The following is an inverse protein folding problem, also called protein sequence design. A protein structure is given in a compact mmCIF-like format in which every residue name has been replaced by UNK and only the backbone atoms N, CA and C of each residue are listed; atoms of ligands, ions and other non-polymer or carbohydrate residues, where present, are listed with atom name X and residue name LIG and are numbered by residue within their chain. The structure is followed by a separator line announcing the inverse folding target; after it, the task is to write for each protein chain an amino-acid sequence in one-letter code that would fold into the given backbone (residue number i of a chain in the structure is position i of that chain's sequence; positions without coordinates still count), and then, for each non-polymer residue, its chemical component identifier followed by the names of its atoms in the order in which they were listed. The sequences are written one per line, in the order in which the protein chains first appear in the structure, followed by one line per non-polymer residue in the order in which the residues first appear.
data_IF_550675984169
#
_entry.id   IF_550675984169
#
_cell.length_a   1.000
_cell.length_b   1.000
_cell.length_c   1.000
_cell.angle_alpha   90.00
_cell.angle_beta   90.00
_cell.angle_gamma   90.00
#
_symmetry.space_group_name_H-M   'P 1'
#
loop_
_entity.id
_entity.type
_entity.pdbx_description
1 polymer ?
#
# COMPACT_ATOMS: atom_id res chain seq x y z
N UNK A 1 11.93 8.47 20.63
CA UNK A 1 11.92 9.33 19.51
C UNK A 1 10.66 8.59 18.51
N UNK A 2 9.92 8.89 18.07
CA UNK A 2 9.04 8.19 17.28
C UNK A 2 9.77 7.69 15.77
N UNK A 3 8.92 6.46 15.60
CA UNK A 3 9.65 5.48 14.52
C UNK A 3 9.22 6.07 12.90
N UNK A 4 9.64 5.47 12.16
CA UNK A 4 9.70 6.18 10.88
C UNK A 4 8.24 5.47 9.65
N UNK A 5 7.59 6.22 8.96
CA UNK A 5 6.45 5.22 8.41
C UNK A 5 6.35 5.29 7.07
N UNK A 6 6.64 4.40 6.38
CA UNK A 6 6.23 4.21 4.53
C UNK A 6 5.54 3.47 4.26
N UNK A 7 5.05 4.29 3.45
CA UNK A 7 3.30 3.30 2.67
C UNK A 7 4.14 3.18 1.45
N UNK A 8 3.92 1.97 1.05
CA UNK A 8 4.12 1.43 -0.33
C UNK A 8 2.82 1.07 -1.17
N UNK A 9 2.19 1.67 -2.04
CA UNK A 9 0.74 1.61 -2.50
C UNK A 9 1.22 1.21 -4.34
N UNK A 10 0.52 0.27 -4.58
CA UNK A 10 0.56 0.12 -5.96
C UNK A 10 -0.44 -1.23 -6.28
N UNK A 11 -0.63 -1.33 -7.22
CA UNK A 11 -0.99 -3.00 -7.98
C UNK A 11 -0.82 -4.25 -7.20
N UNK A 12 -1.32 -5.60 -7.10
CA UNK A 12 -1.45 -7.16 -6.12
C UNK A 12 -0.31 -7.09 -7.19
N UNK A 13 1.02 -7.21 -7.09
CA UNK A 13 1.88 -8.37 -7.67
C UNK A 13 3.04 -7.00 -8.71
N UNK A 14 2.92 -6.18 -7.89
CA UNK A 14 3.66 -4.84 -8.66
C UNK A 14 5.02 -5.11 -7.94
N UNK A 15 5.28 -5.84 -6.71
CA UNK A 15 6.61 -5.88 -6.24
C UNK A 15 6.42 -5.16 -4.35
N UNK A 16 5.38 -4.67 -4.31
CA UNK A 16 5.66 -3.92 -2.55
C UNK A 16 5.99 -5.00 -1.85
N UNK A 17 5.61 -6.30 -1.58
CA UNK A 17 6.12 -7.40 -0.52
C UNK A 17 7.59 -7.46 -0.32
N UNK A 18 8.52 -7.76 -1.53
CA UNK A 18 9.75 -7.72 -1.83
C UNK A 18 10.25 -6.48 -1.71
N UNK A 19 9.82 -5.65 -1.90
CA UNK A 19 10.22 -4.34 -1.24
C UNK A 19 10.28 -3.53 -0.03
N UNK A 20 8.95 -4.15 0.62
CA UNK A 20 9.36 -4.12 1.92
C UNK A 20 10.04 -5.00 2.89
N UNK A 21 10.38 -6.32 1.84
CA UNK A 21 11.41 -7.05 3.11
C UNK A 21 12.65 -6.41 3.01
N UNK A 22 12.93 -6.23 2.03
CA UNK A 22 14.29 -5.61 0.97
C UNK A 22 14.62 -4.24 2.48
N UNK A 23 13.45 -3.60 2.62
CA UNK A 23 13.85 -2.20 3.68
C UNK A 23 13.93 -2.92 4.89
N UNK A 24 13.10 -3.93 5.31
CA UNK A 24 13.44 -4.66 6.76
C UNK A 24 15.01 -5.30 6.56
N UNK A 25 15.24 -5.46 5.80
CA UNK A 25 17.07 -6.28 5.43
C UNK A 25 18.52 -5.31 5.66
N UNK A 26 17.86 -4.45 4.92
CA UNK A 26 18.95 -3.45 4.66
C UNK A 26 18.74 -2.15 4.96
N UNK A 27 17.50 -1.70 5.65
CA UNK A 27 17.21 -0.44 6.47
C UNK A 27 17.68 0.00 7.60
N UNK A 28 18.73 -0.05 8.45
CA UNK A 28 18.61 0.25 9.96
C UNK A 28 17.42 0.47 10.68
N UNK A 29 17.18 -0.11 11.71
CA UNK A 29 15.70 0.36 12.27
C UNK A 29 15.16 -0.94 12.85
N UNK A 30 14.21 -1.05 13.38
CA UNK A 30 13.01 -2.32 13.65
C UNK A 30 11.49 -1.95 12.89
N UNK A 31 12.02 -2.43 11.80
CA UNK A 31 10.94 -1.99 10.68
C UNK A 31 10.26 -3.55 11.15
N UNK A 32 8.60 -3.13 10.88
CA UNK A 32 7.74 -3.70 11.24
C UNK A 32 6.82 -3.64 9.51
N UNK A 33 6.18 -4.52 9.18
CA UNK A 33 5.31 -4.79 8.22
C UNK A 33 3.79 -5.10 8.47
N UNK A 34 3.27 -3.95 8.54
CA UNK A 34 2.15 -3.98 9.03
C UNK A 34 0.96 -3.26 8.35
N UNK A 35 0.71 -4.09 6.81
CA UNK A 35 0.13 -4.19 5.25
C UNK A 35 -1.31 -4.64 5.58
N UNK A 36 -1.60 -4.43 4.30
CA UNK A 36 -3.26 -5.65 4.47
C UNK A 36 -3.16 -6.66 4.15
N UNK A 37 -2.32 -7.35 4.06
CA UNK A 37 -2.23 -8.64 4.35
C UNK A 37 -2.30 -9.26 5.87
N UNK A 38 -1.38 -8.74 6.47
CA UNK A 38 -1.55 -8.89 8.09
C UNK A 38 -3.10 -8.51 8.76
N UNK A 39 -3.56 -7.46 7.95
CA UNK A 39 -4.95 -7.27 8.52
C UNK A 39 -5.82 -8.22 8.09
N UNK A 40 -5.64 -8.96 6.44
CA UNK A 40 -6.40 -9.82 6.18
C UNK A 40 -6.05 -10.70 6.92
N UNK A 41 -5.39 -11.54 7.35
CA UNK A 41 -4.56 -12.85 7.86
C UNK A 41 -5.32 -12.73 9.45
N UNK A 42 -6.03 -11.47 9.94
CA UNK A 42 -6.69 -11.31 11.22
C UNK A 42 -8.48 -11.29 11.09
N UNK A 43 -8.99 -10.86 9.78
CA UNK A 43 -10.49 -10.73 9.67
C UNK A 43 -11.05 -11.82 9.40
N UNK A 44 -12.10 -11.75 10.12
CA UNK A 44 -13.53 -13.31 9.76
C UNK A 44 -13.18 -13.13 7.75
N UNK A 45 -13.49 -14.53 7.66
CA UNK A 45 -13.59 -14.50 6.48
C UNK A 45 -14.73 -13.96 5.46
N UNK A 46 -16.01 -13.85 6.72
CA UNK A 46 -17.46 -13.28 6.37
C UNK A 46 -17.34 -11.77 5.91
N UNK A 47 -15.91 -11.24 6.61
CA UNK A 47 -15.70 -9.80 6.32
C UNK A 47 -14.79 -9.11 5.17
N UNK A 48 -14.32 -10.49 4.57
CA UNK A 48 -13.46 -10.36 3.46
C UNK A 48 -14.02 -9.96 2.40
N UNK A 49 -14.09 -8.82 1.78
CA UNK A 49 -14.04 -8.53 -0.03
C UNK A 49 -13.57 -9.46 -0.52
N UNK A 50 -14.22 -10.37 -1.51
CA UNK A 50 -13.64 -11.15 -2.29
C UNK A 50 -12.12 -11.71 -2.49
N UNK A 51 -11.69 -10.49 -2.73
CA UNK A 51 -9.91 -10.63 -3.01
C UNK A 51 -9.29 -9.43 -1.79
N UNK A 52 -9.30 -9.87 -1.06
CA UNK A 52 -8.63 -8.98 -0.04
C UNK A 52 -9.58 -7.72 0.40
N UNK A 53 -8.51 -6.14 0.47
CA UNK A 53 -9.00 -5.17 1.08
C UNK A 53 -9.64 -4.51 -0.42
N UNK A 54 -10.20 -5.54 -1.31
CA UNK A 54 -10.36 -5.07 -2.85
C UNK A 54 -11.62 -4.09 -3.02
N UNK A 55 -11.28 -3.39 -3.56
CA UNK A 55 -12.91 -2.66 -4.18
C UNK A 55 -13.37 -3.24 -5.04
N UNK A 56 -14.58 -3.01 -5.20
CA UNK A 56 -15.05 -2.56 -6.09
C UNK A 56 -16.12 -4.13 -7.10
N UNK A 57 -16.80 -4.12 -6.48
CA UNK A 57 -18.30 -4.89 -6.73
C UNK A 57 -18.12 -6.59 -6.88
N UNK A 58 -17.49 -6.79 -5.64
CA UNK A 58 -17.72 -8.28 -5.43
C UNK A 58 -18.42 -8.09 -4.12
N UNK A 59 -18.29 -6.97 -3.48
CA UNK A 59 -18.59 -7.22 -1.65
C UNK A 59 -19.12 -5.59 -1.41
N UNK A 60 -19.88 -4.66 -2.60
CA UNK A 60 -20.48 -3.91 -2.16
C UNK A 60 -20.75 -3.43 -0.48
N UNK A 61 -21.64 -4.25 -0.14
CA UNK A 61 -21.62 -4.42 0.76
C UNK A 61 -20.97 -4.35 2.04
N UNK A 62 -19.96 -4.80 2.07
CA UNK A 62 -18.50 -5.04 2.98
C UNK A 62 -17.37 -3.29 2.76
N UNK A 63 -17.94 -2.24 1.80
CA UNK A 63 -17.38 -1.26 1.61
C UNK A 63 -17.04 -0.33 2.59
N UNK A 64 -18.04 0.01 3.37
CA UNK A 64 -18.06 0.48 4.92
C UNK A 64 -16.99 -0.03 5.62
N UNK A 65 -17.56 -1.50 6.02
CA UNK A 65 -16.66 -2.73 7.09
C UNK A 65 -15.05 -2.09 6.08
N UNK A 66 -14.80 -1.97 4.99
CA UNK A 66 -13.24 -1.74 4.44
C UNK A 66 -12.49 -0.73 4.96
N UNK A 67 -13.61 0.77 4.82
CA UNK A 67 -13.19 1.97 5.53
C UNK A 67 -12.88 1.76 6.86
N UNK A 68 -13.68 1.00 7.94
CA UNK A 68 -13.56 0.67 8.81
C UNK A 68 -12.06 0.01 9.31
N UNK A 69 -11.74 -0.69 8.15
CA UNK A 69 -10.21 -1.46 8.44
C UNK A 69 -9.32 -0.85 8.13
N UNK A 70 -9.58 0.33 7.17
CA UNK A 70 -8.53 1.18 7.02
C UNK A 70 -8.10 1.80 8.11
N UNK A 71 -9.18 2.37 8.99
CA UNK A 71 -9.02 3.52 9.96
C UNK A 71 -7.98 2.43 11.32
N UNK A 72 -8.46 1.38 11.57
CA UNK A 72 -7.84 0.76 12.59
C UNK A 72 -6.35 0.72 11.42
N UNK A 73 -6.49 -0.22 10.19
CA UNK A 73 -4.57 -0.10 10.45
C UNK A 73 -3.99 1.04 10.28
N UNK A 74 -4.08 1.93 10.07
CA UNK A 74 -3.76 3.37 10.13
C UNK A 74 -3.48 4.10 11.58
N UNK A 75 -4.32 3.35 12.46
CA UNK A 75 -4.54 3.82 14.02
C UNK A 75 -3.35 2.79 14.65
N UNK A 76 -3.19 1.85 14.37
CA UNK A 76 -2.18 0.05 14.42
C UNK A 76 -0.94 1.28 14.04
N UNK A 77 -0.70 1.18 12.35
CA UNK A 77 0.78 1.75 12.32
C UNK A 77 1.14 2.99 13.37
N UNK A 78 -0.26 4.20 13.11
CA UNK A 78 0.65 5.32 14.25
C UNK A 78 0.67 5.05 15.93
N UNK A 79 -0.02 4.22 16.05
CA UNK A 79 0.74 3.67 17.58
C UNK A 79 1.94 3.20 17.76
N UNK A 80 2.51 2.34 16.32
CA UNK A 80 3.07 1.30 16.68
C UNK A 80 4.81 2.36 16.41
N UNK A 81 4.15 3.09 15.44
CA UNK A 81 5.23 4.31 14.93
C UNK A 81 5.54 5.33 16.60
N UNK A 82 4.63 5.77 16.97
CA UNK A 82 4.77 6.23 18.52
C UNK A 82 5.86 5.34 19.69
N UNK A 83 5.51 4.18 19.17
CA UNK A 83 6.39 3.38 20.75
C UNK A 83 7.56 3.06 19.98
N UNK A 84 8.36 3.47 18.50
CA UNK A 84 9.57 3.95 18.59
C UNK A 84 9.81 2.88 17.14
N UNK A 85 8.91 2.17 16.91
CA UNK A 85 9.14 1.19 15.81
C UNK A 85 8.62 1.66 14.28
N UNK A 86 9.80 1.70 13.49
CA UNK A 86 9.66 2.09 11.86
C UNK A 86 8.32 1.08 11.34
N UNK A 87 8.21 1.41 10.52
CA UNK A 87 6.84 0.81 9.54
C UNK A 87 7.00 0.88 8.15
N UNK A 88 7.07 -0.15 7.76
CA UNK A 88 6.82 -0.37 5.98
C UNK A 88 5.24 -0.88 6.00
N UNK A 89 4.43 -0.50 4.81
CA UNK A 89 2.80 -1.08 5.02
C UNK A 89 3.00 -1.11 3.36
N UNK A 90 2.45 -2.29 3.15
CA UNK A 90 2.25 -2.16 1.70
C UNK A 90 0.56 -2.76 1.65
N UNK A 91 -0.09 -1.52 0.37
CA UNK A 91 -0.97 -1.53 0.45
C UNK A 91 -1.29 -1.45 -0.71
N UNK A 92 -2.70 -1.16 -1.20
CA UNK A 92 -3.46 -1.20 -2.76
C UNK A 92 -4.70 -0.17 -2.32
N UNK A 93 -4.38 1.20 -1.88
CA UNK A 93 -5.45 1.85 -1.59
C UNK A 93 -5.79 2.78 -3.10
N UNK A 94 -6.68 2.87 -3.23
CA UNK A 94 -8.07 3.23 -4.84
C UNK A 94 -9.78 3.85 -4.13
N UNK A 95 -9.85 4.48 -4.90
CA UNK A 95 -11.31 4.43 -4.78
C UNK A 95 -12.44 4.32 -5.99
N UNK A 96 -12.06 3.03 -6.49
CA UNK A 96 -13.19 2.56 -7.06
C UNK A 96 -14.12 1.63 -6.03
N UNK A 97 -14.68 2.39 -5.73
CA UNK A 97 -15.80 1.89 -4.73
C UNK A 97 -16.85 2.34 -5.13
N UNK A 98 -18.15 1.73 -4.77
CA UNK A 98 -19.45 2.33 -5.14
C UNK A 98 -19.92 3.87 -4.63
N UNK A 99 -18.98 4.17 -3.28
CA UNK A 99 -19.34 5.00 -2.62
C UNK A 99 -17.76 5.25 -2.43
N UNK A 100 -17.54 6.61 -2.81
CA UNK A 100 -16.17 6.81 -2.13
C UNK A 100 -15.03 6.73 -0.81
N UNK A 101 -14.46 5.98 -0.51
CA UNK A 101 -14.48 5.73 0.75
C UNK A 101 -13.34 6.83 1.33
N UNK A 102 -12.60 7.77 0.69
CA UNK A 102 -11.07 8.68 0.91
C UNK A 102 -10.14 7.56 1.77
N UNK A 103 -9.37 6.93 1.24
CA UNK A 103 -8.71 5.95 1.81
C UNK A 103 -7.63 7.17 1.92
N UNK A 104 -7.13 7.81 1.15
CA UNK A 104 -6.22 8.48 1.37
C UNK A 104 -5.91 9.29 2.00
N UNK A 105 -7.09 9.99 2.49
CA UNK A 105 -7.80 11.25 3.10
C UNK A 105 -7.65 10.99 4.44
N UNK A 106 -8.08 9.61 5.16
CA UNK A 106 -7.53 8.64 6.20
C UNK A 106 -6.61 8.49 6.37
N UNK A 107 -5.93 8.17 5.76
CA UNK A 107 -4.01 7.94 5.70
C UNK A 107 -3.64 8.92 6.31
N UNK A 108 -3.75 10.58 5.27
CA UNK A 108 -3.12 11.36 5.72
C UNK A 108 -3.87 12.04 7.31
N UNK A 109 -5.16 12.04 7.75
CA UNK A 109 -5.25 12.41 9.10
C UNK A 109 -5.00 11.42 10.13
N UNK A 110 -4.53 10.37 9.85
CA UNK A 110 -4.25 9.43 10.80
C UNK A 110 -2.38 9.45 10.87
N UNK A 111 -1.82 9.77 9.98
CA UNK A 111 -0.47 9.71 9.44
C UNK A 111 0.22 10.32 8.88
N UNK A 112 0.07 11.63 8.37
CA UNK A 112 0.24 12.85 8.05
C UNK A 112 1.00 13.92 9.22
N UNK A 113 0.57 14.02 10.47
CA UNK A 113 0.85 14.23 11.63
C UNK A 113 2.52 14.04 11.95
N UNK A 114 2.80 12.41 11.94
CA UNK A 114 3.54 11.63 12.10
C UNK A 114 4.42 12.11 10.79
N UNK A 115 4.46 12.86 9.68
CA UNK A 115 5.60 12.70 9.07
C UNK A 115 5.37 11.54 7.83
N UNK A 116 4.33 10.56 8.08
CA UNK A 116 4.22 9.32 7.09
C UNK A 116 4.79 9.81 5.33
N UNK A 117 5.63 8.98 4.87
CA UNK A 117 6.36 9.18 2.99
C UNK A 117 5.34 7.79 2.46
N UNK A 118 4.69 8.08 2.07
CA UNK A 118 4.01 7.46 0.60
C UNK A 118 4.32 7.63 -0.81
N UNK A 119 4.87 6.02 -1.31
CA UNK A 119 5.61 5.60 -2.20
C UNK A 119 5.12 5.17 -3.56
N UNK A 120 4.86 5.52 -4.39
CA UNK A 120 4.11 4.83 -5.20
C UNK A 120 5.01 3.55 -5.95
N UNK A 121 4.08 2.70 -6.36
CA UNK A 121 5.17 1.74 -6.95
C UNK A 121 4.27 1.05 -8.26
N UNK A 122 5.27 1.35 -9.20
CA UNK A 122 4.65 1.72 -10.71
C UNK A 122 5.24 -0.60 -10.94
N UNK A 123 4.66 -0.92 -12.31
CA UNK A 123 4.80 -2.07 -12.63
C UNK A 123 4.06 -2.46 -13.76
N UNK A 124 4.67 -2.47 -15.06
CA UNK A 124 3.98 -2.96 -16.25
C UNK A 124 2.98 -3.72 -16.23
N UNK A 125 1.92 -3.92 -16.84
CA UNK A 125 1.07 -5.24 -17.17
C UNK A 125 1.53 -6.46 -17.39
N UNK A 126 2.36 -6.38 -18.30
CA UNK A 126 2.98 -7.48 -18.61
C UNK A 126 3.81 -8.09 -17.64
N UNK A 127 4.80 -6.89 -16.74
CA UNK A 127 5.57 -7.89 -16.09
C UNK A 127 5.08 -8.64 -14.64
N UNK A 128 3.62 -7.91 -14.35
CA UNK A 128 2.52 -8.36 -13.35
C UNK A 128 2.25 -9.52 -14.22
N UNK A 129 1.53 -9.69 -15.22
CA UNK A 129 1.43 -11.04 -16.01
C UNK A 129 2.27 -12.29 -15.71
N UNK A 130 3.31 -11.80 -15.97
CA UNK A 130 4.96 -12.56 -16.14
C UNK A 130 5.13 -13.45 -14.66
N UNK A 131 4.49 -12.55 -13.80
CA UNK A 131 4.64 -12.72 -12.09
C UNK A 131 3.78 -13.37 -11.45
N UNK A 132 2.12 -13.64 -12.11
CA UNK A 132 1.38 -14.09 -12.14
C UNK A 132 1.43 -15.47 -12.43
N UNK A 133 1.85 -15.65 -13.39
CA UNK A 133 2.12 -16.79 -14.42
C UNK A 133 2.89 -17.77 -13.87
N UNK A 134 3.93 -16.94 -13.64
CA UNK A 134 5.51 -18.04 -12.77
C UNK A 134 4.75 -18.39 -11.25
N UNK A 135 3.90 -17.60 -10.63
CA UNK A 135 3.69 -18.25 -9.00
C UNK A 135 2.21 -18.02 -8.88
N UNK A 136 1.16 -18.68 -9.75
CA UNK A 136 -0.19 -18.73 -9.48
C UNK A 136 -1.08 -18.76 -7.70
N UNK A 137 -1.72 -17.83 -7.74
CA UNK A 137 -2.12 -18.11 -6.09
C UNK A 137 -3.53 -18.52 -6.07
N UNK A 138 -3.88 -19.58 -7.37
CA UNK A 138 -5.57 -19.81 -7.35
C UNK A 138 -6.41 -18.85 -7.13
N UNK A 139 -7.72 -19.00 -7.32
CA UNK A 139 -8.95 -18.17 -7.23
C UNK A 139 -8.79 -16.88 -8.41
N UNK A 140 -8.98 -15.62 -7.85
CA UNK A 140 -9.13 -14.33 -8.74
C UNK A 140 -7.31 -14.32 -9.00
N UNK A 141 -6.45 -14.84 -8.69
CA UNK A 141 -4.97 -14.68 -8.97
C UNK A 141 -4.52 -15.54 -10.14
N UNK A 142 -5.37 -15.87 -10.75
CA UNK A 142 -5.19 -17.56 -12.16
C UNK A 142 -4.33 -16.35 -12.62
N UNK A 143 -3.19 -17.14 -13.16
CA UNK A 143 -2.36 -16.89 -14.24
C UNK A 143 -3.28 -16.96 -15.87
N UNK A 144 -2.37 -16.43 -16.92
CA UNK A 144 -3.57 -16.32 -18.15
C UNK A 144 -2.71 -15.15 -19.52
N UNK A 145 -3.38 -15.75 -20.78
CA UNK A 145 -2.54 -15.42 -21.52
C UNK A 145 -3.13 -13.64 -21.83
N UNK A 146 -4.41 -12.70 -20.98
CA UNK A 146 -4.71 -12.05 -20.80
C UNK A 146 -4.67 -11.74 -19.58
N UNK A 147 -4.81 -10.39 -19.13
CA UNK A 147 -5.05 -9.43 -17.87
C UNK A 147 -6.44 -10.04 -17.57
N UNK A 148 -6.86 -10.19 -16.29
CA UNK A 148 -8.03 -10.10 -16.00
C UNK A 148 -8.87 -9.04 -15.73
N UNK A 149 -10.11 -9.06 -15.78
CA UNK A 149 -10.89 -7.36 -15.65
C UNK A 149 -10.49 -7.02 -13.97
N UNK A 150 -10.00 -7.75 -13.22
CA UNK A 150 -9.58 -7.16 -11.60
C UNK A 150 -8.08 -6.61 -12.32
N UNK A 151 -7.44 -7.34 -12.78
CA UNK A 151 -6.12 -6.71 -12.63
C UNK A 151 -6.51 -5.46 -13.39
N UNK A 152 -6.70 -5.34 -14.84
CA UNK A 152 -7.16 -3.74 -15.41
C UNK A 152 -7.41 -2.85 -14.49
N UNK A 153 -8.53 -3.25 -13.80
CA UNK A 153 -9.27 -2.32 -13.05
C UNK A 153 -8.10 -2.08 -11.93
N UNK A 154 -7.48 -2.72 -11.09
CA UNK A 154 -6.43 -2.29 -10.26
C UNK A 154 -5.21 -1.40 -10.48
N UNK A 155 -4.39 -1.40 -11.90
CA UNK A 155 -3.87 -0.78 -12.82
C UNK A 155 -4.16 0.81 -13.00
N UNK A 156 -5.63 0.55 -13.60
CA UNK A 156 -6.21 2.16 -13.65
C UNK A 156 -6.09 2.88 -12.08
N UNK A 157 -6.90 2.16 -11.63
CA UNK A 157 -7.20 2.59 -9.95
C UNK A 157 -6.26 3.33 -9.07
N UNK A 158 -5.33 1.98 -8.76
CA UNK A 158 -4.75 2.47 -7.62
C UNK A 158 -3.69 3.82 -7.64
N UNK A 159 -3.43 4.40 -8.84
CA UNK A 159 -2.03 5.52 -9.00
C UNK A 159 -3.23 6.82 -9.22
N UNK A 160 -4.87 6.61 -9.93
CA UNK A 160 -5.46 7.63 -9.47
C UNK A 160 -6.31 7.95 -8.35
N UNK A 161 -5.41 9.93 -8.95
CA UNK A 161 -6.22 10.58 -7.68
C UNK A 161 -4.69 10.41 -6.54
N UNK A 162 -3.81 9.74 -6.57
CA UNK A 162 -3.08 9.80 -5.54
C UNK A 162 -1.69 10.20 -5.94
N UNK A 163 -1.26 11.39 -4.93
CA UNK A 163 0.12 11.90 -4.92
C UNK A 163 1.00 11.04 -4.37
N UNK A 164 2.55 11.19 -4.65
CA UNK A 164 3.42 10.31 -4.04
C UNK A 164 4.52 11.57 -3.50
N UNK A 165 5.46 11.17 -2.09
CA UNK A 165 6.45 11.47 -2.11
C UNK A 165 7.74 10.84 -2.95
N UNK A 166 7.73 9.73 -3.48
CA UNK A 166 8.45 9.08 -4.34
C UNK A 166 7.70 8.16 -5.39
N UNK A 167 7.84 7.91 -7.14
CA UNK A 167 7.36 6.92 -7.26
C UNK A 167 8.84 5.81 -7.98
N UNK A 168 8.48 4.56 -7.91
CA UNK A 168 9.72 3.42 -7.80
C UNK A 168 8.59 2.25 -9.27
N UNK A 169 10.03 2.47 -10.59
CA UNK A 169 9.28 1.27 -11.06
C UNK A 169 10.18 0.01 -10.67
N UNK A 170 9.24 -0.68 -9.89
CA UNK A 170 9.49 -2.30 -9.67
C UNK A 170 9.34 -3.05 -10.86
N UNK A 171 9.08 -2.69 -11.90
CA UNK A 171 9.12 -4.03 -12.95
C UNK A 171 10.63 -3.76 -13.42
N UNK A 172 11.67 -2.59 -13.31
CA UNK A 172 12.78 -2.32 -13.65
C UNK A 172 14.11 -2.48 -12.79
N UNK A 173 13.41 -2.09 -11.27
CA UNK A 173 13.80 -2.32 -9.95
C UNK A 173 14.06 -3.11 -9.26
N UNK A 174 15.59 -3.58 -8.68
CA UNK A 174 15.85 -4.67 -7.77
C UNK A 174 14.98 -5.00 -6.52
N UNK A 175 14.61 -5.38 -5.93
CA UNK A 175 13.98 -4.72 -4.17
C UNK A 175 15.21 -4.14 -3.17
N UNK A 176 16.13 -4.72 -3.92
CA UNK A 176 17.71 -3.52 -2.95
C UNK A 176 18.27 -2.48 -3.61
N UNK A 177 17.31 -2.35 -5.03
CA UNK A 177 17.60 -0.92 -5.64
C UNK A 177 16.54 -0.23 -5.35
N UNK A 178 15.45 -0.56 -4.93
CA UNK A 178 14.28 0.10 -4.79
C UNK A 178 14.46 0.89 -2.91
N UNK A 179 14.79 -0.82 -2.31
CA UNK A 179 15.05 0.24 -1.00
C UNK A 179 16.47 1.28 -0.64
N UNK A 180 17.68 1.03 -1.16
CA UNK A 180 18.49 2.13 -1.09
C UNK A 180 17.57 3.34 -1.57
N UNK A 181 17.18 3.72 -2.43
CA UNK A 181 16.41 4.66 -2.83
C UNK A 181 15.67 5.43 -1.94
N UNK A 182 15.09 4.45 -1.21
CA UNK A 182 14.25 4.82 -0.26
C UNK A 182 15.34 5.04 1.08
N UNK A 183 16.10 4.47 1.67
CA UNK A 183 16.88 4.81 2.19
C UNK A 183 17.87 6.34 1.97
N UNK A 184 18.09 6.74 1.29
CA UNK A 184 18.36 8.19 0.66
C UNK A 184 17.30 9.46 0.87
N UNK A 185 15.61 8.62 0.38
CA UNK A 185 14.66 9.55 1.11
C UNK A 185 14.48 9.74 2.26
N UNK A 186 14.48 8.65 3.09
CA UNK A 186 14.47 9.04 4.60
C UNK A 186 15.62 9.84 5.13
N UNK A 187 17.17 9.69 4.61
CA UNK A 187 18.29 10.51 5.15
C UNK A 187 17.69 12.35 4.31
N UNK A 188 16.96 12.27 3.49
CA UNK A 188 16.78 13.91 2.82
C UNK A 188 15.36 13.68 2.73
N UNK A 189 14.08 13.88 3.90
CA UNK A 189 12.59 13.56 3.52
C UNK A 189 12.58 15.35 3.00
N UNK A 190 11.31 15.20 2.15
CA UNK A 190 10.91 16.75 1.88
C UNK A 190 10.40 17.00 2.91
N UNK A 191 10.19 18.58 3.02
CA UNK A 191 10.04 19.59 4.05
C UNK A 191 8.81 19.14 4.43
N UNK A 192 7.92 19.22 3.96
CA UNK A 192 6.31 18.73 3.44
C UNK A 192 5.92 17.72 2.96
N UNK A 193 5.70 16.17 3.47
CA UNK A 193 5.57 15.39 3.06
C UNK A 193 3.79 15.04 2.40
N UNK A 194 3.36 14.00 1.33
CA UNK A 194 2.38 14.30 0.62
C UNK A 194 1.42 14.23 1.45
N UNK A 195 1.82 13.08 2.38
CA UNK A 195 0.34 13.01 3.55
C UNK A 195 -0.15 14.05 4.87
N UNK A 196 1.40 14.68 5.26
CA UNK A 196 1.01 16.18 5.90
C UNK A 196 0.76 17.04 5.40
N UNK A 197 1.22 17.62 4.01
CA UNK A 197 0.47 18.33 2.68
C UNK A 197 -1.33 18.04 2.94
N UNK A 198 -1.70 17.05 3.03
CA UNK A 198 -3.21 17.11 2.76
C UNK A 198 -3.95 16.74 3.88
N UNK A 199 -3.35 16.39 5.23
CA UNK A 199 -3.37 16.79 6.39
C UNK A 199 -3.96 18.11 7.11
N UNK A 200 -3.23 19.00 6.64
CA UNK A 200 -3.38 20.54 6.56
C UNK A 200 -4.87 20.67 5.80
N UNK A 201 -5.08 20.41 4.53
CA UNK A 201 -6.20 20.54 4.12
C UNK A 201 -7.37 19.99 4.25
N UNK A 202 -7.41 19.16 4.73
CA UNK A 202 -8.86 18.49 5.75
C UNK A 202 -9.24 18.81 7.20
N UNK A 203 -8.17 20.11 7.59
CA UNK A 203 -8.25 21.00 9.05
C UNK A 203 -9.24 22.35 8.53
#
# INVERSE_FOLDING_TARGET
MTGRIIILNGAPRSGKSSLAKAIQASIAGTWLNLGVDSLAASTPPALMPGIGLRPGGERPDLETKVAELYDLLFASIGLAAQRGFDIVSDLGMHEDYATPLRILDRAAAALGPAGALIIGIDCDIDEIMRRRNANPQGGLYLGGDTPPPPVLRWQEGVHRNNDYDLRLDMGRLTPDAGARTIAGLLDHPPALPVLAKRATTLS
#
